data_IF_183573311347
#
_entry.id   IF_183573311347
#
_cell.length_a   1.000
_cell.length_b   1.000
_cell.length_c   1.000
_cell.angle_alpha   90.00
_cell.angle_beta   90.00
_cell.angle_gamma   90.00
#
_symmetry.space_group_name_H-M   'P 1'
#
loop_
_entity.id
_entity.type
_entity.pdbx_description
1 polymer ?
#
# COMPACT_ATOMS: atom_id res chain seq x y z
N UNK A 1 -20.46 60.54 -21.71
CA UNK A 1 -22.21 61.05 -21.17
C UNK A 1 -22.89 59.45 -20.59
N UNK A 2 -22.88 59.75 -19.65
CA UNK A 2 -23.85 59.19 -18.43
C UNK A 2 -25.50 58.67 -18.61
N UNK A 3 -25.90 57.34 -18.82
CA UNK A 3 -27.10 57.15 -18.34
C UNK A 3 -27.82 57.97 -17.63
N UNK A 4 -27.00 58.41 -16.68
CA UNK A 4 -27.59 59.35 -15.33
C UNK A 4 -28.11 60.83 -16.09
N UNK A 5 -27.01 61.28 -16.78
CA UNK A 5 -27.26 62.48 -17.49
C UNK A 5 -28.39 62.55 -18.47
N UNK A 6 -29.07 61.56 -18.74
CA UNK A 6 -30.45 61.19 -19.40
C UNK A 6 -31.81 61.56 -18.81
N UNK A 7 -31.51 61.13 -17.39
CA UNK A 7 -32.99 61.50 -16.65
C UNK A 7 -33.27 62.61 -16.01
N UNK A 8 -32.03 63.71 -16.04
CA UNK A 8 -32.33 64.78 -15.45
C UNK A 8 -32.76 66.20 -16.42
N UNK A 9 -33.00 65.61 -17.84
CA UNK A 9 -34.05 66.49 -18.14
C UNK A 9 -35.73 66.61 -18.06
N UNK A 10 -36.16 67.09 -16.87
CA UNK A 10 -37.56 66.26 -16.77
C UNK A 10 -38.44 67.25 -17.99
N UNK A 11 -38.60 66.51 -18.97
CA UNK A 11 -39.78 66.93 -19.93
C UNK A 11 -40.37 64.93 -19.61
N UNK A 12 -41.42 65.16 -18.80
CA UNK A 12 -42.36 64.13 -18.79
C UNK A 12 -43.30 64.19 -20.21
N UNK A 13 -42.85 63.52 -21.10
CA UNK A 13 -43.50 62.96 -22.24
C UNK A 13 -44.73 61.67 -20.97
N UNK A 14 -45.45 62.01 -20.60
CA UNK A 14 -47.03 61.34 -20.66
C UNK A 14 -46.96 60.96 -21.73
N UNK A 15 -46.23 59.93 -22.21
CA UNK A 15 -47.19 58.81 -23.35
C UNK A 15 -48.11 58.09 -22.76
N UNK A 16 -49.44 59.13 -23.32
CA UNK A 16 -50.30 58.32 -23.07
C UNK A 16 -50.74 56.92 -23.34
N UNK A 17 -50.58 55.99 -22.64
CA UNK A 17 -50.31 54.58 -23.23
C UNK A 17 -51.86 54.01 -23.34
N UNK A 18 -52.18 53.82 -24.50
CA UNK A 18 -53.28 53.86 -25.48
C UNK A 18 -53.95 52.42 -25.26
N UNK A 19 -55.18 52.04 -25.00
CA UNK A 19 -55.71 50.90 -24.94
C UNK A 19 -55.38 49.80 -26.02
N UNK A 20 -55.01 50.17 -27.70
CA UNK A 20 -54.49 49.09 -28.35
C UNK A 20 -52.81 49.21 -27.97
N UNK A 21 -52.25 49.65 -27.41
CA UNK A 21 -50.87 49.13 -26.91
C UNK A 21 -50.94 48.83 -25.27
N UNK A 22 -51.94 48.60 -24.58
CA UNK A 22 -51.98 48.20 -23.67
C UNK A 22 -52.44 46.44 -24.04
N UNK A 23 -53.54 46.23 -25.09
CA UNK A 23 -53.97 45.26 -25.73
C UNK A 23 -52.79 44.26 -26.22
N UNK A 24 -51.65 44.99 -26.84
CA UNK A 24 -50.95 44.39 -27.61
C UNK A 24 -50.00 43.94 -26.50
N UNK A 25 -49.55 44.30 -25.39
CA UNK A 25 -48.79 44.08 -24.48
C UNK A 25 -49.32 42.73 -23.68
N UNK A 26 -50.46 42.60 -23.31
CA UNK A 26 -51.57 41.50 -22.83
C UNK A 26 -51.23 40.33 -23.35
N UNK A 27 -51.35 40.73 -25.01
CA UNK A 27 -50.87 39.37 -25.92
C UNK A 27 -49.43 39.01 -25.59
N UNK A 28 -48.61 39.94 -25.59
CA UNK A 28 -47.31 39.50 -25.82
C UNK A 28 -46.78 38.97 -24.53
N UNK A 29 -47.28 39.46 -23.65
CA UNK A 29 -47.12 38.82 -22.00
C UNK A 29 -47.84 37.41 -22.12
N UNK A 30 -49.30 37.05 -22.36
CA UNK A 30 -49.45 35.55 -22.71
C UNK A 30 -48.70 34.63 -23.42
N UNK A 31 -48.03 35.46 -24.69
CA UNK A 31 -46.81 34.58 -25.26
C UNK A 31 -45.74 34.08 -24.71
N UNK A 32 -45.27 35.42 -23.98
CA UNK A 32 -43.96 34.97 -23.13
C UNK A 32 -44.43 33.95 -22.03
N UNK A 33 -45.56 33.58 -21.53
CA UNK A 33 -45.93 32.77 -20.72
C UNK A 33 -46.13 31.29 -20.93
N UNK A 34 -46.69 31.30 -22.66
CA UNK A 34 -47.04 29.72 -22.79
C UNK A 34 -45.40 29.58 -23.10
N UNK A 35 -44.63 30.61 -23.62
CA UNK A 35 -42.73 29.64 -23.54
C UNK A 35 -42.58 29.27 -22.56
N UNK A 36 -43.05 30.06 -21.55
CA UNK A 36 -41.99 29.89 -20.07
C UNK A 36 -42.58 28.44 -19.35
N UNK A 37 -44.13 28.24 -19.84
CA UNK A 37 -44.46 27.23 -19.34
C UNK A 37 -44.28 26.06 -20.04
N UNK A 38 -44.05 26.48 -21.61
CA UNK A 38 -43.45 24.92 -22.00
C UNK A 38 -41.83 25.00 -22.08
N UNK A 39 -40.97 25.59 -21.50
CA UNK A 39 -39.75 25.38 -20.95
C UNK A 39 -39.48 25.18 -19.83
N UNK A 40 -40.79 25.16 -19.06
CA UNK A 40 -40.75 24.34 -17.31
C UNK A 40 -41.14 22.82 -17.78
N UNK A 41 -42.15 22.45 -19.11
CA UNK A 41 -42.11 21.24 -19.12
C UNK A 41 -40.30 20.47 -20.00
N UNK A 42 -40.15 20.93 -20.32
CA UNK A 42 -38.62 20.63 -20.60
C UNK A 42 -37.02 20.36 -19.32
N UNK A 43 -37.73 22.01 -18.85
CA UNK A 43 -36.82 22.01 -17.64
C UNK A 43 -37.11 20.53 -16.27
N UNK A 44 -38.41 20.46 -16.72
CA UNK A 44 -38.54 19.09 -15.49
C UNK A 44 -38.52 17.97 -15.99
N UNK A 45 -37.75 17.85 -17.25
CA UNK A 45 -36.94 16.75 -17.96
C UNK A 45 -35.77 16.32 -17.86
N UNK A 46 -34.83 17.32 -17.83
CA UNK A 46 -33.15 17.53 -16.76
C UNK A 46 -33.24 18.02 -15.53
N UNK A 47 -33.37 17.69 -13.94
CA UNK A 47 -33.54 18.89 -12.95
C UNK A 47 -31.74 19.36 -12.76
N UNK A 48 -31.89 20.29 -12.98
CA UNK A 48 -30.13 21.04 -12.24
C UNK A 48 -30.94 22.43 -11.39
N UNK A 49 -30.02 22.67 -10.55
CA UNK A 49 -30.22 23.90 -9.27
C UNK A 49 -30.29 25.26 -10.31
N UNK A 50 -29.71 24.89 -11.39
CA UNK A 50 -28.89 26.11 -12.23
C UNK A 50 -30.03 26.67 -13.09
N UNK A 51 -31.07 25.61 -13.52
CA UNK A 51 -32.26 25.78 -14.39
C UNK A 51 -32.93 26.67 -14.04
N UNK A 52 -33.59 25.74 -12.51
CA UNK A 52 -34.67 26.52 -11.60
C UNK A 52 -34.14 27.95 -11.09
N UNK A 53 -32.70 28.30 -11.00
CA UNK A 53 -33.02 29.47 -10.68
C UNK A 53 -32.90 30.77 -12.00
N UNK A 54 -33.10 30.45 -13.07
CA UNK A 54 -33.35 31.21 -14.45
C UNK A 54 -34.37 31.04 -14.76
N UNK A 55 -35.25 30.14 -14.04
CA UNK A 55 -36.98 30.24 -14.36
C UNK A 55 -37.32 31.16 -13.31
N UNK A 56 -36.75 31.07 -11.93
CA UNK A 56 -37.29 32.03 -11.25
C UNK A 56 -37.18 33.63 -11.47
N UNK A 57 -35.96 33.58 -12.22
CA UNK A 57 -36.45 35.51 -12.50
C UNK A 57 -37.20 35.77 -13.31
N UNK A 58 -37.24 34.87 -14.32
CA UNK A 58 -38.20 35.23 -15.44
C UNK A 58 -39.50 35.12 -14.76
N UNK A 59 -39.90 34.27 -13.70
CA UNK A 59 -40.80 34.29 -12.94
C UNK A 59 -41.24 35.81 -12.57
N UNK A 60 -40.15 36.48 -11.89
CA UNK A 60 -40.17 37.78 -10.89
C UNK A 60 -40.27 38.61 -11.67
N UNK A 61 -39.45 38.74 -12.73
CA UNK A 61 -39.96 39.59 -13.94
C UNK A 61 -41.46 39.55 -14.62
N UNK A 62 -41.85 38.40 -14.68
CA UNK A 62 -43.43 38.50 -15.49
C UNK A 62 -44.60 38.61 -14.42
N UNK A 63 -44.19 38.67 -12.84
CA UNK A 63 -45.38 39.03 -12.24
C UNK A 63 -45.18 40.17 -11.44
N UNK A 64 -43.44 41.29 -11.50
CA UNK A 64 -43.65 42.70 -11.70
C UNK A 64 -44.39 43.32 -12.71
N UNK A 65 -43.79 42.96 -13.87
CA UNK A 65 -44.78 43.52 -15.18
C UNK A 65 -46.14 43.58 -15.17
N UNK A 66 -46.97 41.76 -14.62
CA UNK A 66 -48.41 41.88 -14.37
C UNK A 66 -48.80 43.05 -13.26
N UNK A 67 -48.00 42.78 -12.42
CA UNK A 67 -48.39 44.33 -11.31
C UNK A 67 -48.67 45.56 -11.73
N UNK A 68 -47.40 46.07 -12.42
CA UNK A 68 -47.57 47.62 -13.51
C UNK A 68 -48.59 47.44 -14.34
N UNK A 69 -49.38 46.26 -14.91
CA UNK A 69 -50.31 46.64 -15.88
C UNK A 69 -51.66 46.57 -15.18
N UNK A 70 -51.97 46.04 -14.05
CA UNK A 70 -52.76 46.21 -13.12
C UNK A 70 -52.89 47.52 -12.57
N UNK A 71 -52.07 48.15 -12.12
CA UNK A 71 -51.44 49.50 -11.76
C UNK A 71 -52.43 50.56 -12.77
N UNK A 72 -51.65 50.38 -13.96
CA UNK A 72 -52.26 50.99 -15.17
C UNK A 72 -53.69 51.09 -16.05
N UNK A 73 -53.93 49.92 -15.77
CA UNK A 73 -55.80 49.23 -15.70
C UNK A 73 -56.29 49.97 -14.78
N UNK A 74 -55.71 50.06 -13.55
CA UNK A 74 -56.54 51.08 -12.86
C UNK A 74 -56.62 52.47 -12.87
N UNK A 75 -55.61 52.68 -13.31
CA UNK A 75 -55.75 54.42 -13.69
C UNK A 75 -56.85 54.51 -14.70
N UNK A 76 -56.55 54.20 -15.89
CA UNK A 76 -57.36 54.04 -16.88
C UNK A 76 -59.39 53.40 -17.11
N UNK A 77 -59.52 52.94 -15.68
CA UNK A 77 -60.90 52.55 -15.26
C UNK A 77 -62.02 53.53 -15.00
N UNK A 78 -61.33 54.62 -14.88
CA UNK A 78 -62.03 56.37 -15.05
C UNK A 78 -62.75 56.43 -16.64
N UNK A 79 -63.05 56.18 -17.32
CA UNK A 79 -63.12 55.84 -18.80
C UNK A 79 -63.54 54.61 -19.43
N UNK A 80 -65.12 54.44 -19.51
CA UNK A 80 -66.08 53.87 -19.74
C UNK A 80 -65.13 53.43 -21.60
N UNK A 81 -65.01 51.89 -21.62
CA UNK A 81 -64.19 51.48 -22.62
C UNK A 81 -64.66 50.10 -22.69
N UNK A 82 -66.01 49.35 -24.09
CA UNK A 82 -66.09 48.22 -23.91
C UNK A 82 -64.60 47.04 -24.00
N UNK A 83 -63.57 47.73 -24.19
CA UNK A 83 -62.08 46.62 -24.19
C UNK A 83 -62.01 45.95 -22.77
N UNK A 84 -61.95 46.98 -21.28
CA UNK A 84 -61.42 46.55 -20.43
C UNK A 84 -62.09 45.25 -19.80
N UNK A 85 -62.90 44.84 -19.98
CA UNK A 85 -64.11 43.42 -19.53
C UNK A 85 -62.92 42.72 -20.10
N UNK A 86 -62.57 42.31 -21.51
CA UNK A 86 -62.02 41.30 -22.20
C UNK A 86 -60.59 41.31 -21.42
N UNK A 87 -59.97 42.57 -21.39
CA UNK A 87 -58.29 42.37 -20.41
C UNK A 87 -58.48 42.38 -19.34
N UNK A 88 -59.53 42.15 -18.91
CA UNK A 88 -59.60 42.12 -17.16
C UNK A 88 -59.93 40.69 -17.16
N UNK A 89 -60.57 39.65 -17.65
CA UNK A 89 -60.67 38.65 -17.89
C UNK A 89 -59.41 37.77 -18.25
N UNK A 90 -58.69 37.90 -19.22
CA UNK A 90 -57.57 37.85 -20.05
C UNK A 90 -56.62 37.90 -18.64
N UNK A 91 -56.12 38.97 -17.74
CA UNK A 91 -55.30 39.00 -16.62
C UNK A 91 -55.80 38.05 -15.45
N UNK A 92 -56.97 37.67 -15.35
CA UNK A 92 -57.12 36.90 -14.18
C UNK A 92 -56.72 35.69 -14.63
N UNK A 93 -56.68 34.97 -15.68
CA UNK A 93 -56.14 34.06 -16.64
C UNK A 93 -55.58 33.91 -15.99
N UNK A 94 -53.77 34.97 -16.63
CA UNK A 94 -52.63 35.10 -16.41
C UNK A 94 -52.39 34.99 -14.87
N UNK A 95 -52.96 35.72 -14.24
CA UNK A 95 -52.69 35.15 -12.61
C UNK A 95 -52.65 34.29 -12.31
N UNK A 96 -53.96 33.18 -12.64
CA UNK A 96 -53.93 31.33 -12.52
C UNK A 96 -53.47 30.93 -12.99
N UNK A 97 -52.72 31.25 -13.82
CA UNK A 97 -51.42 30.92 -15.02
C UNK A 97 -50.16 30.63 -14.31
N UNK A 98 -50.23 31.84 -13.88
CA UNK A 98 -48.75 31.81 -13.03
C UNK A 98 -48.90 31.40 -11.85
N UNK A 99 -49.85 31.64 -11.04
CA UNK A 99 -50.09 30.99 -9.81
C UNK A 99 -49.46 29.77 -9.60
N UNK A 100 -50.16 28.59 -10.73
CA UNK A 100 -49.74 26.94 -11.08
C UNK A 100 -48.61 26.76 -11.18
N UNK A 101 -47.73 27.92 -12.16
CA UNK A 101 -46.25 27.39 -12.01
C UNK A 101 -45.38 27.58 -11.41
N UNK A 102 -46.27 28.59 -10.26
CA UNK A 102 -45.02 28.47 -9.23
C UNK A 102 -45.42 27.37 -8.04
N UNK A 103 -46.18 27.09 -7.45
CA UNK A 103 -46.75 26.01 -6.89
C UNK A 103 -45.70 24.68 -7.94
N UNK A 104 -45.83 24.28 -9.06
CA UNK A 104 -44.78 23.41 -9.54
C UNK A 104 -43.47 23.72 -9.52
N UNK A 105 -43.27 25.00 -9.62
CA UNK A 105 -41.51 25.24 -9.59
C UNK A 105 -41.07 24.76 -7.87
N UNK A 106 -41.89 25.88 -7.22
CA UNK A 106 -41.60 25.43 -5.62
C UNK A 106 -41.41 23.93 -5.34
N UNK A 107 -42.81 23.07 -5.60
CA UNK A 107 -42.73 21.52 -5.36
C UNK A 107 -41.61 20.85 -6.12
N UNK A 108 -40.66 20.76 -7.22
CA UNK A 108 -39.92 20.31 -8.14
C UNK A 108 -38.68 21.15 -7.24
N UNK A 109 -38.50 22.14 -7.20
CA UNK A 109 -37.45 22.76 -6.24
C UNK A 109 -37.24 21.76 -5.48
N UNK A 110 -37.90 21.77 -4.47
CA UNK A 110 -37.92 20.99 -3.29
C UNK A 110 -37.56 19.48 -3.19
N UNK A 111 -38.02 18.98 -4.52
CA UNK A 111 -37.75 17.46 -4.72
C UNK A 111 -36.30 17.64 -5.51
N UNK A 112 -35.99 18.39 -5.87
CA UNK A 112 -34.61 18.46 -6.84
C UNK A 112 -33.32 18.72 -5.30
N UNK A 113 -33.37 19.51 -4.30
CA UNK A 113 -33.21 19.58 -2.95
C UNK A 113 -32.64 18.66 -2.18
N UNK A 114 -33.91 17.85 -2.34
CA UNK A 114 -34.06 16.60 -1.52
C UNK A 114 -32.95 15.55 -2.35
N UNK A 115 -33.48 15.42 -3.63
CA UNK A 115 -32.15 14.49 -4.19
C UNK A 115 -30.83 15.05 -4.03
N UNK A 116 -30.46 15.99 -4.15
CA UNK A 116 -28.92 16.59 -4.22
C UNK A 116 -28.84 16.38 -2.51
N UNK A 117 -29.16 16.47 -1.34
CA UNK A 117 -29.11 16.16 -0.47
C UNK A 117 -28.96 14.49 0.10
N UNK A 118 -29.63 13.61 -0.57
CA UNK A 118 -30.03 12.20 -0.31
C UNK A 118 -28.37 11.52 -1.18
N UNK A 119 -28.08 12.25 -2.43
CA UNK A 119 -27.27 12.08 -3.35
C UNK A 119 -25.84 12.21 -2.39
N UNK A 120 -25.46 13.26 -1.95
CA UNK A 120 -24.44 13.55 -1.50
C UNK A 120 -24.52 12.55 0.21
N UNK A 121 -25.31 12.23 0.73
CA UNK A 121 -25.24 11.38 1.57
C UNK A 121 -25.03 10.14 1.71
N UNK A 122 -25.29 9.61 0.24
CA UNK A 122 -24.93 8.25 -0.10
C UNK A 122 -23.41 8.13 -0.41
N UNK A 123 -22.63 9.42 -1.66
CA UNK A 123 -21.84 9.65 -1.42
C UNK A 123 -20.71 9.42 -0.20
N UNK A 124 -21.18 10.04 0.54
CA UNK A 124 -20.41 9.96 1.93
C UNK A 124 -20.74 8.64 2.85
N UNK A 125 -21.35 7.98 2.39
CA UNK A 125 -21.50 6.81 3.23
C UNK A 125 -20.54 5.90 2.14
N UNK A 126 -20.25 5.57 0.72
CA UNK A 126 -19.74 5.00 0.03
C UNK A 126 -18.25 5.27 0.15
N UNK A 127 -17.78 6.59 0.21
CA UNK A 127 -16.66 7.08 0.53
C UNK A 127 -16.04 6.00 2.04
N UNK A 128 -16.87 6.43 3.01
CA UNK A 128 -16.23 5.74 4.70
C UNK A 128 -16.47 4.21 4.58
N UNK A 129 -17.52 3.55 3.82
CA UNK A 129 -17.03 2.00 3.60
C UNK A 129 -15.98 2.09 2.76
N UNK A 130 -15.78 2.80 1.96
CA UNK A 130 -14.37 2.85 1.10
C UNK A 130 -12.98 2.48 1.91
N UNK A 131 -13.11 3.64 2.61
CA UNK A 131 -11.93 4.13 3.69
C UNK A 131 -11.88 2.96 4.80
N UNK A 132 -12.83 2.09 5.14
CA UNK A 132 -13.22 1.19 5.81
C UNK A 132 -12.64 0.02 5.13
N UNK A 133 -12.79 -0.47 4.06
CA UNK A 133 -12.27 -1.64 3.51
C UNK A 133 -11.12 -1.32 2.95
N UNK A 134 -10.58 0.01 2.41
CA UNK A 134 -8.80 0.08 2.54
C UNK A 134 -8.10 0.11 4.27
N UNK A 135 -8.46 0.48 4.98
CA UNK A 135 -8.24 0.33 6.15
C UNK A 135 -8.34 -0.99 6.58
N UNK A 136 -9.03 -2.16 6.53
CA UNK A 136 -9.19 -3.36 6.65
C UNK A 136 -7.91 -4.13 5.56
N UNK A 137 -7.61 -3.68 4.42
CA UNK A 137 -6.39 -4.19 3.95
C UNK A 137 -5.50 -4.25 4.20
N UNK A 138 -5.04 -2.87 4.65
CA UNK A 138 -3.88 -2.47 5.20
C UNK A 138 -3.54 -3.04 6.51
N UNK A 139 -4.25 -2.89 7.46
CA UNK A 139 -4.69 -3.74 8.73
C UNK A 139 -4.98 -5.40 8.23
N UNK A 140 -4.88 -6.18 7.24
CA UNK A 140 -5.11 -7.40 6.96
C UNK A 140 -2.97 -7.83 6.34
N UNK A 141 -2.74 -6.75 5.34
CA UNK A 141 -1.26 -6.84 5.05
C UNK A 141 -0.61 -6.90 5.88
N UNK A 142 -0.39 -5.64 7.08
CA UNK A 142 0.69 -5.66 7.89
C UNK A 142 0.42 -7.29 8.93
N UNK A 143 -0.60 -7.69 9.45
CA UNK A 143 -0.94 -9.00 10.31
C UNK A 143 0.00 -10.20 9.72
N UNK A 144 -0.26 -10.11 8.23
CA UNK A 144 0.29 -11.64 7.14
C UNK A 144 2.05 -11.11 7.25
N UNK A 145 2.47 -9.89 6.92
CA UNK A 145 3.58 -9.03 7.52
C UNK A 145 4.45 -9.86 8.54
N UNK A 146 3.54 -9.40 9.73
CA UNK A 146 4.09 -10.04 11.40
C UNK A 146 4.24 -11.32 11.23
N UNK A 147 3.12 -12.02 10.72
CA UNK A 147 3.07 -13.55 10.21
C UNK A 147 4.66 -14.09 9.97
N UNK A 148 4.70 -13.77 8.71
CA UNK A 148 5.50 -13.66 7.90
C UNK A 148 7.42 -13.62 8.67
N UNK A 149 7.46 -12.53 9.15
CA UNK A 149 8.70 -12.09 10.35
C UNK A 149 8.96 -13.02 11.24
N UNK A 150 7.62 -13.28 12.05
CA UNK A 150 7.63 -14.22 13.09
C UNK A 150 7.78 -15.83 12.94
N UNK A 151 7.83 -16.70 11.83
CA UNK A 151 8.01 -17.49 11.26
C UNK A 151 9.60 -17.34 10.53
N UNK A 152 9.95 -16.58 10.04
CA UNK A 152 11.49 -16.11 10.05
C UNK A 152 12.31 -16.04 11.07
N UNK A 153 11.52 -15.40 12.32
CA UNK A 153 12.90 -15.59 13.56
C UNK A 153 12.80 -17.19 14.21
N UNK A 154 11.60 -17.88 14.04
CA UNK A 154 11.38 -18.80 14.59
C UNK A 154 12.54 -19.31 14.03
N UNK A 155 12.83 -19.74 12.70
CA UNK A 155 13.33 -20.60 11.81
C UNK A 155 15.25 -20.12 11.88
N UNK A 156 15.52 -18.48 12.04
CA UNK A 156 16.76 -18.36 12.36
C UNK A 156 17.32 -18.79 14.21
N UNK A 157 16.01 -18.74 14.98
CA UNK A 157 16.08 -19.47 16.35
C UNK A 157 16.75 -20.90 16.16
N UNK A 158 15.74 -21.65 15.35
CA UNK A 158 16.05 -23.21 14.77
C UNK A 158 17.68 -23.31 14.37
N UNK A 159 17.68 -22.74 14.27
CA UNK A 159 19.46 -22.85 13.05
C UNK A 159 20.41 -22.42 13.86
N UNK A 160 20.02 -21.28 14.78
CA UNK A 160 20.85 -20.93 16.10
C UNK A 160 20.99 -21.97 16.49
N UNK A 161 20.16 -22.88 16.96
CA UNK A 161 20.10 -24.18 18.13
C UNK A 161 20.98 -25.07 17.55
N UNK A 162 20.56 -25.17 16.47
CA UNK A 162 21.43 -26.29 15.27
C UNK A 162 22.56 -25.82 15.27
N UNK A 163 23.21 -24.60 14.56
CA UNK A 163 25.20 -23.96 15.09
C UNK A 163 25.54 -24.86 16.43
N UNK A 164 24.92 -24.21 17.06
CA UNK A 164 25.27 -24.39 18.86
C UNK A 164 25.64 -25.76 19.02
N UNK A 165 25.07 -26.92 18.36
CA UNK A 165 24.80 -28.29 18.87
C UNK A 165 25.75 -28.79 18.25
N UNK A 166 26.29 -28.38 16.66
CA UNK A 166 27.31 -28.60 16.00
C UNK A 166 28.51 -27.99 16.66
N UNK A 167 28.45 -26.70 16.52
CA UNK A 167 29.52 -26.71 17.26
C UNK A 167 30.33 -27.28 18.87
N UNK A 168 29.27 -27.83 19.65
CA UNK A 168 29.50 -28.15 20.73
C UNK A 168 30.12 -29.68 20.48
N UNK A 169 29.25 -30.20 19.98
CA UNK A 169 29.84 -31.94 18.92
C UNK A 169 31.56 -31.34 18.80
N UNK A 170 31.68 -30.47 17.46
CA UNK A 170 32.88 -30.19 17.21
C UNK A 170 34.03 -29.78 18.49
N UNK A 171 33.41 -29.03 19.63
CA UNK A 171 34.52 -28.95 20.61
C UNK A 171 34.95 -30.31 21.48
N UNK A 172 34.36 -31.15 21.47
CA UNK A 172 33.82 -32.73 22.23
C UNK A 172 35.28 -33.19 21.64
N UNK A 173 34.88 -33.51 20.23
CA UNK A 173 35.77 -33.75 19.59
C UNK A 173 36.78 -33.57 19.13
N UNK A 174 37.41 -31.99 19.27
CA UNK A 174 38.55 -31.50 19.40
C UNK A 174 39.46 -32.06 20.58
N UNK A 175 38.27 -32.32 21.79
CA UNK A 175 39.03 -32.93 23.07
C UNK A 175 39.26 -34.06 23.26
N UNK A 176 38.65 -34.68 22.31
CA UNK A 176 39.06 -36.43 22.12
C UNK A 176 39.96 -36.08 21.56
N UNK A 177 40.43 -35.58 20.31
CA UNK A 177 41.37 -35.79 19.41
C UNK A 177 42.83 -35.02 19.82
N UNK A 178 42.81 -33.82 20.96
CA UNK A 178 43.64 -33.71 21.82
C UNK A 178 44.57 -34.74 22.89
N UNK A 179 43.59 -35.36 23.86
CA UNK A 179 43.72 -36.51 24.52
C UNK A 179 44.29 -37.42 23.86
N UNK A 180 43.36 -37.95 22.36
CA UNK A 180 44.66 -38.60 21.17
C UNK A 180 45.77 -38.54 21.18
N UNK A 181 45.57 -37.46 20.70
CA UNK A 181 47.67 -36.79 20.27
C UNK A 181 48.41 -37.13 21.44
N UNK A 182 47.95 -36.46 22.70
CA UNK A 182 48.99 -36.77 23.67
C UNK A 182 49.34 -37.99 24.34
N UNK A 183 47.95 -39.22 24.02
CA UNK A 183 48.31 -40.85 24.21
C UNK A 183 49.70 -40.77 23.22
N UNK A 184 49.46 -40.69 21.33
CA UNK A 184 50.53 -40.87 20.77
C UNK A 184 51.62 -40.49 21.07
N UNK A 185 51.82 -38.68 21.22
CA UNK A 185 53.24 -38.03 21.48
C UNK A 185 53.74 -38.98 22.69
N UNK A 186 53.24 -39.87 23.49
CA UNK A 186 53.67 -40.27 24.86
C UNK A 186 54.07 -41.83 24.32
N UNK A 187 53.53 -42.66 23.39
CA UNK A 187 53.98 -43.90 22.94
C UNK A 187 55.13 -43.86 22.39
N UNK A 188 55.35 -42.25 21.26
CA UNK A 188 56.37 -41.92 20.66
C UNK A 188 57.62 -41.92 21.36
N UNK A 189 57.46 -40.75 22.32
CA UNK A 189 58.55 -40.71 23.42
C UNK A 189 59.32 -42.02 23.99
N UNK A 190 58.31 -43.19 24.69
CA UNK A 190 58.45 -44.48 24.85
C UNK A 190 59.23 -45.13 23.74
N UNK A 191 58.48 -44.89 22.74
CA UNK A 191 59.73 -45.85 21.64
C UNK A 191 60.31 -45.61 21.21
N UNK A 192 61.02 -44.19 21.49
CA UNK A 192 62.08 -43.47 21.43
C UNK A 192 63.32 -43.85 22.22
N UNK A 193 62.37 -43.83 23.43
CA UNK A 193 63.47 -44.35 24.51
C UNK A 193 63.79 -45.37 24.28
N UNK A 194 63.18 -46.81 24.34
CA UNK A 194 63.52 -48.18 24.02
C UNK A 194 64.17 -48.06 22.68
N UNK A 195 63.91 -47.41 21.30
CA UNK A 195 64.68 -47.87 20.75
C UNK A 195 66.32 -47.29 20.78
N UNK A 196 66.84 -46.15 21.70
CA UNK A 196 67.86 -45.75 22.10
C UNK A 196 68.67 -46.63 23.41
N UNK A 197 67.76 -47.37 24.27
CA UNK A 197 68.15 -48.72 24.82
C UNK A 197 68.64 -49.60 24.79
N UNK A 198 67.72 -50.22 23.36
CA UNK A 198 67.68 -51.20 22.52
C UNK A 198 68.72 -50.82 21.76
N UNK A 199 69.32 -50.19 20.81
CA UNK A 199 70.51 -49.55 20.40
C UNK A 199 72.25 -50.09 21.03
N UNK A 200 71.58 -49.01 22.59
CA UNK A 200 73.06 -49.61 23.45
C UNK A 200 73.16 -51.03 23.45
N UNK A 201 72.08 -51.94 23.67
CA UNK A 201 71.82 -53.26 24.14
C UNK A 201 73.14 -54.00 23.28
N UNK A 202 72.39 -53.72 22.03
CA UNK A 202 72.98 -54.20 20.62
C UNK A 202 74.45 -53.40 20.56
N UNK A 203 75.07 -52.96 20.87
CA UNK A 203 76.28 -52.50 20.67
C UNK A 203 77.32 -52.71 22.21
N UNK A 204 76.59 -53.24 23.12
CA UNK A 204 77.11 -54.20 23.90
C UNK A 204 77.79 -55.65 24.00
N UNK A 205 76.31 -55.92 23.09
CA UNK A 205 76.44 -57.43 22.94
C UNK A 205 77.26 -57.92 22.06
N UNK A 206 77.58 -56.35 20.88
CA UNK A 206 78.47 -57.29 19.68
C UNK A 206 79.83 -56.60 20.14
N UNK A 207 80.54 -55.75 21.56
CA UNK A 207 81.47 -55.68 22.10
C UNK A 207 81.46 -57.36 22.80
N UNK A 208 80.65 -57.75 23.53
CA UNK A 208 80.70 -58.78 24.16
C UNK A 208 80.96 -60.38 22.78
N UNK A 209 80.27 -60.22 21.65
CA UNK A 209 80.81 -61.52 21.04
C UNK A 209 82.23 -60.91 20.26
N UNK A 210 82.29 -59.58 20.19
CA UNK A 210 83.92 -59.86 19.40
C UNK A 210 85.10 -59.99 20.60
N UNK A 211 84.96 -59.94 21.88
CA UNK A 211 85.77 -60.50 23.17
C UNK A 211 85.39 -62.19 23.20
N UNK A 212 84.57 -62.56 23.11
CA UNK A 212 84.39 -63.83 23.09
C UNK A 212 84.95 -64.89 21.99
N UNK A 213 84.51 -64.32 20.61
CA UNK A 213 85.32 -64.59 19.34
C UNK A 213 86.71 -65.10 19.08
N UNK A 214 87.38 -64.08 19.87
CA UNK A 214 88.77 -64.15 20.21
C UNK A 214 89.29 -65.14 21.53
N UNK A 215 88.21 -65.61 22.44
CA UNK A 215 88.62 -66.58 23.23
C UNK A 215 88.22 -67.97 22.71
N UNK A 216 87.13 -68.29 21.76
CA UNK A 216 87.19 -69.28 20.91
C UNK A 216 88.20 -69.60 20.07
N UNK A 217 88.82 -68.73 19.63
CA UNK A 217 90.28 -68.69 18.43
C UNK A 217 91.52 -69.26 19.13
N UNK A 218 91.17 -69.06 20.58
CA UNK A 218 92.56 -69.39 21.53
C UNK A 218 92.46 -71.08 21.66
N UNK A 219 91.22 -71.06 21.85
CA UNK A 219 90.63 -72.49 22.47
C UNK A 219 91.05 -73.62 21.48
N UNK A 220 90.56 -73.44 20.20
CA UNK A 220 90.50 -73.62 18.61
C UNK A 220 91.88 -74.21 18.22
N UNK A 221 92.94 -72.87 18.39
CA UNK A 221 94.32 -73.00 18.48
C UNK A 221 95.00 -73.84 18.79
N UNK A 222 94.52 -74.02 20.60
CA UNK A 222 95.20 -74.50 21.78
C UNK A 222 95.31 -76.04 20.88
N UNK A 223 93.80 -76.66 21.00
CA UNK A 223 93.71 -78.33 20.15
C UNK A 223 94.22 -79.04 18.84
N UNK A 224 94.19 -77.36 18.30
CA UNK A 224 95.11 -77.79 16.16
C UNK A 224 96.80 -77.72 17.25
N UNK A 225 97.08 -76.83 17.76
CA UNK A 225 98.68 -77.04 18.58
C UNK A 225 98.89 -78.50 19.14
N UNK A 226 98.07 -78.53 20.12
CA UNK A 226 98.32 -80.45 20.84
C UNK A 226 98.15 -81.61 19.55
N UNK A 227 97.11 -81.21 18.92
CA UNK A 227 97.37 -82.21 17.94
C UNK A 227 98.78 -82.48 17.33
N UNK A 228 98.92 -81.19 16.57
CA UNK A 228 100.38 -81.24 16.09
C UNK A 228 101.65 -81.67 16.75
N UNK A 229 101.66 -81.29 17.87
CA UNK A 229 102.94 -81.61 18.72
C UNK A 229 102.53 -83.47 18.95
N UNK A 230 101.52 -84.09 19.51
CA UNK A 230 100.85 -85.50 19.42
C UNK A 230 101.72 -86.32 18.21
N UNK A 231 101.50 -85.72 16.69
CA UNK A 231 101.88 -86.37 15.44
C UNK A 231 103.73 -85.98 15.45
N UNK A 232 104.06 -85.12 15.70
CA UNK A 232 105.50 -84.52 15.72
C UNK A 232 106.26 -85.68 16.81
N UNK A 233 105.54 -86.28 18.25
CA UNK A 233 106.17 -87.08 19.10
C UNK A 233 106.34 -88.37 18.12
N UNK A 234 104.97 -88.97 17.46
CA UNK A 234 104.62 -90.16 17.18
C UNK A 234 105.92 -90.17 15.82
N UNK A 235 105.93 -89.27 14.64
CA UNK A 235 106.88 -89.18 13.54
C UNK A 235 108.33 -89.65 14.28
N UNK A 236 108.71 -88.39 15.66
CA UNK A 236 109.98 -88.83 16.65
C UNK A 236 110.52 -90.17 16.83
N UNK A 237 109.38 -90.65 17.38
CA UNK A 237 109.38 -92.20 17.87
C UNK A 237 109.40 -93.32 17.12
N UNK A 238 109.22 -93.01 15.22
CA UNK A 238 109.18 -93.87 14.57
C UNK A 238 110.65 -93.92 13.64
N UNK A 239 111.01 -92.73 14.21
CA UNK A 239 112.41 -92.10 13.21
C UNK A 239 113.68 -92.94 13.90
#
# INVERSE_FOLDING_TARGET
MSIQDFFATGEGLDVEVTYEQLYQQVKDMQKQIRKTSQLKDEFLAVPTIGKYKSLEKTWNVQQQKLQQFSEDLSRLNGQESDLLVPISEDLNEIRQQLARVKETIESERKRVEQMVVDEEEMLRKEEEDRKKTQAQLEAEYQAREAEALDQGAKEIVSAMKDTLDITNQLNENLDKQHETIQRVEKTVEEAHEEMVAGNADLEEAHEHQKKNSKCLYYIIGGIVFAVVLVVIVVVLLKV
#
